data_IF_791414977234
#
_entry.id   IF_791414977234
#
_cell.length_a   1.000
_cell.length_b   1.000
_cell.length_c   1.000
_cell.angle_alpha   90.00
_cell.angle_beta   90.00
_cell.angle_gamma   90.00
#
_symmetry.space_group_name_H-M   'P 1'
#
loop_
_entity.id
_entity.type
_entity.pdbx_description
1 polymer ?
#
# COMPACT_ATOMS: atom_id res chain seq x y z
N UNK A 1 4.01 -9.82 16.76
CA UNK A 1 3.92 -8.53 16.04
C UNK A 1 4.62 -8.81 14.20
N UNK A 2 4.43 -10.09 13.73
CA UNK A 2 4.79 -10.24 12.30
C UNK A 2 3.58 -10.24 11.03
N UNK A 3 2.31 -10.82 11.73
CA UNK A 3 0.80 -10.66 11.42
C UNK A 3 0.78 -9.61 10.54
N UNK A 4 0.96 -8.00 10.84
CA UNK A 4 0.78 -6.94 10.80
C UNK A 4 1.79 -6.82 9.05
N UNK A 5 2.73 -7.35 8.88
CA UNK A 5 3.76 -6.91 7.76
C UNK A 5 3.44 -7.82 6.48
N UNK A 6 2.86 -8.97 7.24
CA UNK A 6 2.61 -10.37 5.79
C UNK A 6 1.75 -10.03 4.74
N UNK A 7 0.27 -9.69 5.20
CA UNK A 7 -0.43 -8.94 4.24
C UNK A 7 -0.34 -7.59 3.36
N UNK A 8 0.73 -6.91 3.64
CA UNK A 8 1.08 -5.82 2.65
C UNK A 8 1.94 -6.62 1.62
N UNK A 9 3.01 -7.54 1.80
CA UNK A 9 3.57 -8.01 1.27
C UNK A 9 2.65 -9.21 -0.05
N UNK A 10 1.83 -10.05 0.57
CA UNK A 10 1.19 -10.90 -0.44
C UNK A 10 0.27 -10.02 -0.92
N UNK A 11 -0.05 -8.56 -0.58
CA UNK A 11 -0.67 -7.49 -1.77
C UNK A 11 -0.25 -7.41 -2.68
N UNK A 12 1.02 -6.82 -2.67
CA UNK A 12 2.15 -6.53 -3.33
C UNK A 12 2.29 -7.29 -4.01
N UNK A 13 2.62 -9.18 -4.04
CA UNK A 13 2.55 -10.22 -4.57
C UNK A 13 2.11 -10.01 -5.32
N UNK A 14 0.63 -10.37 -4.98
CA UNK A 14 -0.56 -10.51 -5.88
C UNK A 14 -0.45 -9.50 -7.33
N UNK A 15 -0.58 -8.23 -6.82
CA UNK A 15 -0.24 -6.66 -7.13
C UNK A 15 0.46 -6.92 -9.03
N UNK A 16 1.54 -6.98 -8.51
CA UNK A 16 3.16 -7.71 -9.69
C UNK A 16 2.60 -9.10 -10.39
N UNK A 17 2.26 -9.82 -9.65
CA UNK A 17 1.42 -11.36 -10.33
C UNK A 17 0.58 -10.85 -11.47
N UNK A 18 -0.02 -10.37 -10.96
CA UNK A 18 -1.12 -9.52 -12.25
C UNK A 18 -0.58 -8.82 -13.24
N UNK A 19 0.45 -8.46 -13.21
CA UNK A 19 1.25 -7.64 -14.48
C UNK A 19 1.64 -6.45 -14.47
N UNK A 20 1.70 -5.90 -12.50
CA UNK A 20 1.86 -4.73 -12.62
C UNK A 20 3.50 -4.12 -12.14
N UNK A 21 4.26 -3.33 -11.76
CA UNK A 21 5.83 -2.90 -11.62
C UNK A 21 5.33 -2.31 -10.39
N UNK A 22 6.43 -2.85 -9.18
CA UNK A 22 6.04 -2.59 -8.37
C UNK A 22 7.89 -1.52 -7.53
N UNK A 23 7.21 -0.25 -7.17
CA UNK A 23 8.28 0.33 -6.78
C UNK A 23 8.19 1.01 -5.47
N UNK A 24 9.43 0.37 -4.18
CA UNK A 24 9.34 0.34 -3.04
C UNK A 24 9.86 1.52 -2.90
N UNK A 25 9.07 2.10 -1.82
CA UNK A 25 9.39 3.79 -1.08
C UNK A 25 11.03 4.25 -1.08
N UNK A 26 11.61 5.09 -1.53
CA UNK A 26 13.40 5.70 -1.39
C UNK A 26 13.80 4.72 -0.75
N UNK A 27 14.92 4.29 -0.84
CA UNK A 27 16.21 3.93 0.33
C UNK A 27 16.44 5.38 1.44
N UNK A 28 16.60 5.00 2.50
CA UNK A 28 17.15 6.11 3.62
C UNK A 28 16.11 6.68 4.78
N UNK A 29 14.81 5.78 4.56
CA UNK A 29 13.79 5.58 5.35
C UNK A 29 13.57 4.40 6.38
N UNK A 30 14.45 3.57 6.04
CA UNK A 30 14.04 1.97 7.10
C UNK A 30 14.94 1.22 6.28
N UNK A 31 14.88 -0.47 6.80
CA UNK A 31 15.45 -1.46 5.63
C UNK A 31 14.03 -1.64 5.55
N UNK A 32 12.67 -2.14 6.18
CA UNK A 32 11.04 -2.64 5.92
C UNK A 32 10.33 -1.79 4.88
N UNK A 33 10.21 -1.71 3.53
CA UNK A 33 9.33 -0.56 2.78
C UNK A 33 7.99 -0.57 3.52
N UNK A 34 7.12 -1.82 4.33
CA UNK A 34 5.82 -1.09 4.54
C UNK A 34 5.88 -1.14 5.90
N UNK A 35 7.07 -1.23 7.01
CA UNK A 35 7.19 -0.57 8.38
C UNK A 35 7.59 0.76 8.13
N UNK A 36 6.90 1.83 8.90
CA UNK A 36 8.17 3.17 9.77
C UNK A 36 7.78 3.07 11.15
N UNK A 37 8.63 3.36 11.70
CA UNK A 37 8.78 4.03 13.09
C UNK A 37 8.66 5.75 13.06
N UNK A 38 8.53 6.46 11.46
CA UNK A 38 8.32 7.80 11.70
C UNK A 38 8.35 8.09 10.35
N UNK A 39 6.99 8.73 9.91
CA UNK A 39 6.90 9.25 8.55
C UNK A 39 5.46 8.03 8.09
N UNK A 40 4.84 8.56 6.54
CA UNK A 40 3.93 7.77 5.54
C UNK A 40 5.03 7.31 4.98
N UNK A 41 4.85 6.17 5.00
CA UNK A 41 5.75 5.69 3.92
C UNK A 41 4.54 5.32 2.88
N UNK A 42 4.81 5.26 1.06
CA UNK A 42 4.39 5.27 0.30
C UNK A 42 5.07 4.54 -0.68
N UNK A 43 4.43 3.26 -1.34
CA UNK A 43 5.23 2.88 -2.04
C UNK A 43 4.29 2.85 -3.43
N UNK A 44 5.31 2.78 -4.81
CA UNK A 44 4.35 3.18 -5.45
C UNK A 44 4.15 1.86 -6.87
N UNK A 45 3.10 2.18 -7.25
CA UNK A 45 3.01 0.97 -8.91
C UNK A 45 3.26 1.65 -10.09
N UNK A 46 3.86 1.14 -11.08
CA UNK A 46 3.98 1.68 -12.39
C UNK A 46 2.31 1.84 -13.34
N UNK A 47 1.42 0.49 -13.16
CA UNK A 47 0.39 0.86 -13.50
C UNK A 47 -0.74 1.37 -12.33
N UNK A 48 -2.21 1.76 -12.82
CA UNK A 48 -3.25 1.36 -12.38
C UNK A 48 -3.72 0.39 -11.15
N UNK A 49 -3.72 0.50 -9.63
CA UNK A 49 -4.51 -0.85 -9.33
C UNK A 49 -5.35 -1.65 -9.80
N UNK A 50 -5.43 -2.93 -10.13
CA UNK A 50 -6.45 -3.57 -9.70
C UNK A 50 -6.82 -4.42 -8.60
N UNK A 51 -8.11 -3.63 -8.69
CA UNK A 51 -8.74 -3.54 -7.28
C UNK A 51 -9.36 -4.77 -7.42
N UNK A 52 -9.37 -5.46 -8.63
CA UNK A 52 -10.21 -7.03 -8.51
C UNK A 52 -8.91 -8.06 -7.68
N UNK A 53 -7.99 -7.60 -8.56
CA UNK A 53 -6.52 -8.27 -7.46
C UNK A 53 -6.73 -8.17 -6.62
N UNK A 54 -6.92 -7.11 -5.96
CA UNK A 54 -6.26 -6.52 -4.69
C UNK A 54 -7.61 -7.00 -3.89
N UNK A 55 -8.91 -7.43 -3.90
CA UNK A 55 -9.88 -8.07 -3.67
C UNK A 55 -10.00 -9.66 -3.33
N UNK A 56 -9.10 -10.02 -4.09
CA UNK A 56 -8.77 -11.54 -4.08
C UNK A 56 -7.64 -11.98 -3.29
N UNK A 57 -6.47 -10.87 -2.47
CA UNK A 57 -5.74 -11.70 -1.36
C UNK A 57 -6.22 -12.01 -0.52
N UNK A 58 -6.11 -13.12 0.20
CA UNK A 58 -6.37 -13.83 1.36
C UNK A 58 -5.93 -13.14 2.10
N UNK A 59 -6.31 -12.89 3.47
CA UNK A 59 -5.87 -12.36 4.92
C UNK A 59 -5.54 -11.13 5.17
N UNK A 60 -6.65 -10.25 4.00
CA UNK A 60 -6.87 -8.79 4.53
C UNK A 60 -7.58 -8.40 5.85
N UNK A 61 -6.63 -7.51 6.51
CA UNK A 61 -6.73 -6.80 7.40
C UNK A 61 -8.03 -6.45 7.77
N UNK A 62 -8.19 -6.07 8.53
CA UNK A 62 -9.91 -4.99 8.13
C UNK A 62 -9.08 -3.62 8.52
N UNK A 63 -8.24 -3.58 8.88
CA UNK A 63 -7.40 -2.18 8.66
C UNK A 63 -6.85 -1.48 7.32
N UNK A 64 -6.86 -2.19 6.36
CA UNK A 64 -6.89 -2.14 5.20
C UNK A 64 -8.32 -1.12 4.39
N UNK A 65 -7.53 0.18 3.75
CA UNK A 65 -8.46 0.85 3.32
C UNK A 65 -8.07 1.25 1.81
N UNK A 66 -9.20 0.66 0.62
CA UNK A 66 -9.56 0.56 -0.33
C UNK A 66 -9.72 2.19 -1.00
N UNK A 67 -9.40 2.65 -1.84
CA UNK A 67 -9.87 3.60 -2.37
C UNK A 67 -9.83 3.72 -3.88
N UNK A 68 -10.63 2.70 -4.47
CA UNK A 68 -10.64 2.97 -6.02
C UNK A 68 -10.10 3.66 -7.08
N UNK A 69 -11.47 5.00 -6.26
CA UNK A 69 -11.64 6.34 -7.10
C UNK A 69 -10.30 7.22 -7.14
N UNK A 70 -9.31 6.72 -6.52
CA UNK A 70 -7.89 7.57 -5.98
C UNK A 70 -7.18 6.45 -6.51
N UNK A 71 -7.54 5.79 -6.69
CA UNK A 71 -6.06 4.63 -6.55
C UNK A 71 -5.21 4.52 -5.65
N UNK A 72 -5.59 4.35 -4.56
CA UNK A 72 -4.36 3.90 -3.23
C UNK A 72 -5.87 2.66 -2.63
N UNK A 73 -4.40 2.05 -1.92
CA UNK A 73 -4.57 1.26 -1.16
C UNK A 73 -3.52 1.76 0.20
N UNK A 74 -4.31 2.14 1.48
CA UNK A 74 -3.66 2.34 2.91
C UNK A 74 -3.85 1.45 3.66
N UNK A 75 -3.07 0.81 4.67
CA UNK A 75 -3.05 0.08 5.52
C UNK A 75 -3.14 0.65 7.10
N UNK A 76 -3.84 1.15 7.87
CA UNK A 76 -4.12 1.81 9.19
C UNK A 76 -3.13 1.13 10.07
N UNK A 77 -3.16 0.06 10.56
CA UNK A 77 -1.79 -1.06 11.11
C UNK A 77 -0.93 -0.52 10.57
N UNK A 78 -0.29 -0.58 9.44
CA UNK A 78 1.62 -0.70 9.09
C UNK A 78 1.35 1.33 8.70
N UNK A 79 0.52 2.13 9.03
CA UNK A 79 0.10 3.24 8.39
C UNK A 79 1.29 3.35 7.15
N UNK A 80 0.85 2.36 6.27
CA UNK A 80 1.71 2.56 4.46
C UNK A 80 0.66 2.79 3.48
N UNK A 81 0.81 3.35 2.25
CA UNK A 81 0.09 3.35 0.85
C UNK A 81 0.66 2.73 0.18
N UNK A 82 -0.12 2.04 -0.69
CA UNK A 82 0.38 1.86 -2.14
C UNK A 82 -0.73 2.61 -2.96
N UNK A 83 0.39 3.44 -4.14
CA UNK A 83 -0.68 4.48 -5.00
C UNK A 83 0.05 3.79 -6.47
N UNK A 84 -1.01 3.92 -6.99
CA UNK A 84 -0.62 3.65 -8.64
C UNK A 84 -0.66 5.10 -9.32
N UNK A 85 -0.84 5.38 -10.31
CA UNK A 85 -0.10 6.47 -10.87
C UNK A 85 -0.77 7.29 -11.48
N UNK A 86 -2.43 7.08 -10.89
CA UNK A 86 -3.44 8.06 -11.32
C UNK A 86 -3.93 8.60 -9.38
N UNK A 87 -3.14 8.30 -8.55
CA UNK A 87 -3.81 8.75 -7.22
C UNK A 87 -3.81 10.36 -7.25
N UNK A 88 -4.52 10.83 -6.37
CA UNK A 88 -4.70 12.28 -6.13
C UNK A 88 -4.55 12.97 -5.34
N UNK A 89 -3.38 13.68 -4.80
CA UNK A 89 -2.59 13.87 -3.46
C UNK A 89 -3.29 14.81 -2.79
N UNK A 90 -5.02 15.11 -2.81
CA UNK A 90 -5.61 15.76 -2.30
C UNK A 90 -6.41 14.70 -1.00
N UNK A 91 -6.62 13.56 -1.02
CA UNK A 91 -7.09 12.28 -0.49
C UNK A 91 -6.20 11.88 0.56
N UNK A 92 -5.08 12.07 1.43
CA UNK A 92 -4.15 12.24 1.93
C UNK A 92 -4.80 12.31 3.53
N UNK A 93 -5.25 11.01 3.75
CA UNK A 93 -6.30 10.87 4.88
C UNK A 93 -5.30 11.64 6.22
N UNK A 94 -6.23 12.55 6.67
CA UNK A 94 -5.53 13.57 7.40
C UNK A 94 -4.82 12.79 8.99
N UNK A 95 -3.50 13.05 8.87
CA UNK A 95 -2.78 12.52 10.30
C UNK A 95 -4.20 13.35 10.93
N UNK A 96 -4.39 12.98 12.32
CA UNK A 96 -3.97 13.78 13.53
C UNK A 96 -2.74 14.10 14.30
N UNK A 97 -3.18 15.38 13.88
CA UNK A 97 -1.61 15.84 14.65
C UNK A 97 -1.26 15.59 15.88
#
# INVERSE_FOLDING_TARGET
>A
MAHSQKHMYEMVDALVSAGNGFRPRPPGLGSDPFWLTAGNPVCYLDASIDFAVAKTVPGQPVDLVVDEDNDLIFCKLCWTAIQGPTHRVETVWNHPR
#
